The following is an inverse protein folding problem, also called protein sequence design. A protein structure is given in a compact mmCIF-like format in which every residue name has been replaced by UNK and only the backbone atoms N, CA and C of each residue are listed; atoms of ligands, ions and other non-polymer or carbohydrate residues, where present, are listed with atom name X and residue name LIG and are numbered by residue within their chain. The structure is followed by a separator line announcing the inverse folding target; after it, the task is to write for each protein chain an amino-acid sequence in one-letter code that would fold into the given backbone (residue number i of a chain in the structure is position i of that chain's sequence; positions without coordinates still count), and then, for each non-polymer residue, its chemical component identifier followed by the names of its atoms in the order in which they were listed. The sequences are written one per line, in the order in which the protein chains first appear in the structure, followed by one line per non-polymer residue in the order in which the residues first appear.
data_IF_612805012519
#
_entry.id   IF_612805012519
#
_cell.length_a   1.000
_cell.length_b   1.000
_cell.length_c   1.000
_cell.angle_alpha   90.00
_cell.angle_beta   90.00
_cell.angle_gamma   90.00
#
_symmetry.space_group_name_H-M   'P 1'
#
loop_
_entity.id
_entity.type
_entity.pdbx_description
1 polymer ?
#
# COMPACT_ATOMS: atom_id res chain seq x y z
N UNK A 1 64.25 4.28 -24.50
CA UNK A 1 64.34 5.65 -25.11
C UNK A 1 62.90 5.56 -25.62
N UNK A 2 62.27 6.32 -24.57
CA UNK A 2 60.52 6.64 -25.26
C UNK A 2 59.32 6.05 -25.33
N UNK A 3 58.46 6.13 -24.98
CA UNK A 3 57.42 6.36 -24.24
C UNK A 3 56.05 6.93 -25.37
N UNK A 4 54.72 6.78 -24.41
CA UNK A 4 53.78 7.16 -24.30
C UNK A 4 52.59 5.93 -24.81
N UNK A 5 52.05 5.75 -24.06
CA UNK A 5 50.59 6.45 -23.51
C UNK A 5 49.14 6.89 -24.23
N UNK A 6 48.16 6.30 -24.11
CA UNK A 6 46.92 6.85 -25.08
C UNK A 6 45.65 6.31 -24.85
N UNK A 7 45.45 6.57 -23.58
CA UNK A 7 44.15 6.92 -22.76
C UNK A 7 42.77 5.85 -23.40
N UNK A 8 42.16 5.29 -22.11
CA UNK A 8 41.41 4.72 -22.08
C UNK A 8 39.39 5.65 -22.33
N UNK A 9 38.53 5.37 -23.13
CA UNK A 9 37.70 5.81 -22.86
C UNK A 9 37.03 4.70 -21.89
N UNK A 10 36.86 5.33 -20.24
CA UNK A 10 35.75 4.77 -19.71
C UNK A 10 34.74 5.60 -20.08
N UNK A 11 33.58 4.64 -20.36
CA UNK A 11 31.87 5.08 -20.35
C UNK A 11 32.33 5.93 -19.38
N UNK A 12 31.60 7.11 -19.49
CA UNK A 12 30.81 7.46 -18.09
C UNK A 12 29.80 6.66 -18.17
N UNK A 13 29.28 6.03 -16.92
CA UNK A 13 28.34 5.90 -16.22
C UNK A 13 28.19 7.07 -15.40
N UNK A 14 27.22 7.80 -16.10
CA UNK A 14 26.44 9.01 -15.40
C UNK A 14 25.84 8.13 -14.17
N UNK A 15 26.67 8.35 -12.58
CA UNK A 15 25.77 8.17 -11.37
C UNK A 15 24.08 8.44 -11.53
N UNK A 16 23.49 7.82 -11.66
CA UNK A 16 21.73 8.10 -12.19
C UNK A 16 21.71 8.71 -10.19
N UNK A 17 21.55 9.51 -10.24
CA UNK A 17 21.63 10.43 -8.85
C UNK A 17 21.08 9.52 -7.96
N UNK A 18 21.79 9.21 -7.00
CA UNK A 18 21.69 8.13 -5.65
C UNK A 18 20.46 8.75 -4.96
N UNK A 19 19.33 9.23 -5.19
CA UNK A 19 18.02 9.88 -4.75
C UNK A 19 17.58 8.39 -3.80
N UNK A 20 17.91 9.22 -2.61
CA UNK A 20 17.40 8.51 -1.08
C UNK A 20 16.06 8.20 -1.33
N UNK A 21 15.97 6.69 -1.34
CA UNK A 21 14.24 6.13 -1.90
C UNK A 21 13.23 6.36 -1.20
N UNK A 22 13.85 6.88 0.23
CA UNK A 22 13.07 7.13 1.15
C UNK A 22 12.74 8.98 0.99
N UNK A 23 13.51 9.76 1.28
CA UNK A 23 13.27 11.01 0.55
C UNK A 23 12.44 11.12 -0.49
N UNK A 24 12.15 10.23 -1.72
CA UNK A 24 11.47 10.04 -2.81
C UNK A 24 9.77 9.86 -2.58
N UNK A 25 9.99 8.89 -2.04
CA UNK A 25 8.52 8.28 -1.00
C UNK A 25 7.83 9.07 -0.47
N UNK A 26 8.65 10.23 0.21
CA UNK A 26 8.27 11.23 1.20
C UNK A 26 7.79 12.12 0.64
N UNK A 27 8.51 12.87 -0.73
CA UNK A 27 8.23 13.54 -1.62
C UNK A 27 6.55 13.34 -1.86
N UNK A 28 6.06 12.23 -2.37
CA UNK A 28 4.90 11.91 -3.05
C UNK A 28 3.80 10.91 -1.90
N UNK A 29 4.23 11.19 -0.70
CA UNK A 29 3.31 10.87 0.37
C UNK A 29 1.95 11.72 0.35
N UNK A 30 1.80 13.03 0.30
CA UNK A 30 0.63 13.85 0.27
C UNK A 30 -0.17 13.13 -1.07
N UNK A 31 0.25 13.48 -2.33
CA UNK A 31 -0.66 13.31 -3.64
C UNK A 31 -1.04 11.34 -3.30
N UNK A 32 -0.27 10.97 -2.61
CA UNK A 32 -0.88 9.16 -2.45
C UNK A 32 -1.58 9.49 -1.58
N UNK A 33 -1.85 9.87 -0.25
CA UNK A 33 -3.04 10.14 0.43
C UNK A 33 -4.36 10.58 -0.04
N UNK A 34 -3.84 11.89 -0.77
CA UNK A 34 -5.13 12.52 -1.64
C UNK A 34 -5.55 11.41 -2.33
N UNK A 35 -4.69 10.62 -3.34
CA UNK A 35 -5.50 9.53 -3.76
C UNK A 35 -5.83 8.19 -3.11
N UNK A 36 -5.56 8.19 -2.09
CA UNK A 36 -6.08 6.78 -1.03
C UNK A 36 -7.78 7.73 -0.48
N UNK A 37 -7.66 8.81 -0.16
CA UNK A 37 -9.12 9.33 -0.08
C UNK A 37 -10.20 9.68 -0.72
N UNK A 38 -9.31 9.50 -2.17
CA UNK A 38 -10.42 9.31 -3.06
C UNK A 38 -11.31 8.30 -4.09
N UNK A 39 -9.87 7.36 -3.58
CA UNK A 39 -10.11 5.70 -4.32
C UNK A 39 -11.41 5.40 -2.35
N UNK A 40 -11.23 6.05 -1.24
CA UNK A 40 -11.86 5.44 -0.27
C UNK A 40 -13.66 5.76 -0.81
N UNK A 41 -13.28 6.94 -1.25
CA UNK A 41 -14.98 7.64 -1.90
C UNK A 41 -15.44 6.80 -2.97
N UNK A 42 -14.94 6.11 -3.94
CA UNK A 42 -15.01 5.33 -4.93
C UNK A 42 -15.49 4.19 -4.27
N UNK A 43 -14.97 3.29 -3.27
CA UNK A 43 -15.50 1.87 -2.67
C UNK A 43 -16.84 2.35 -2.49
N UNK A 44 -16.87 3.17 -1.19
CA UNK A 44 -18.47 3.96 -0.59
C UNK A 44 -19.55 4.37 -1.69
N UNK A 45 -19.08 4.50 -2.83
CA UNK A 45 -20.08 4.56 -3.55
C UNK A 45 -20.16 3.54 -4.24
N UNK A 46 -19.16 2.24 -4.78
CA UNK A 46 -19.48 1.07 -5.46
C UNK A 46 -19.92 -0.02 -4.58
N UNK A 47 -19.87 0.09 -3.24
CA UNK A 47 -20.82 -0.49 -1.71
C UNK A 47 -21.79 -0.13 -2.05
N UNK A 48 -22.26 0.67 -2.38
CA UNK A 48 -23.76 1.61 -1.79
C UNK A 48 -24.14 2.35 -0.42
N UNK A 49 -22.66 2.01 0.21
CA UNK A 49 -22.66 2.85 1.48
C UNK A 49 -23.03 3.84 1.64
N UNK A 50 -23.43 4.58 3.02
CA UNK A 50 -23.73 5.61 3.25
C UNK A 50 -22.48 6.84 3.45
N UNK A 51 -21.91 7.54 2.65
CA UNK A 51 -21.41 7.90 2.72
C UNK A 51 -20.61 8.95 4.31
N UNK A 52 -21.60 9.47 4.52
CA UNK A 52 -21.52 10.08 6.01
C UNK A 52 -20.93 8.45 7.42
N UNK A 53 -21.49 7.74 7.01
CA UNK A 53 -21.10 6.88 8.00
C UNK A 53 -20.59 5.72 7.90
N UNK A 54 -19.60 5.51 6.77
CA UNK A 54 -18.38 4.83 6.16
C UNK A 54 -17.39 5.63 6.29
N UNK A 55 -17.30 7.10 6.42
CA UNK A 55 -16.45 7.92 7.08
C UNK A 55 -16.02 8.13 8.20
N UNK A 56 -17.43 7.99 9.34
CA UNK A 56 -17.02 7.99 10.52
C UNK A 56 -16.50 6.45 11.16
N UNK A 57 -17.25 6.02 10.47
CA UNK A 57 -17.20 4.38 11.16
C UNK A 57 -16.60 3.66 9.78
N UNK A 58 -15.64 3.00 8.89
CA UNK A 58 -15.29 2.54 7.99
C UNK A 58 -15.61 1.16 7.85
N UNK A 59 -15.80 0.73 9.34
CA UNK A 59 -16.31 -0.91 9.53
C UNK A 59 -17.72 -0.92 8.98
N UNK A 60 -18.44 -0.08 8.56
CA UNK A 60 -20.18 -0.40 8.51
C UNK A 60 -19.88 -0.86 6.74
N UNK A 61 -18.63 -0.69 6.30
CA UNK A 61 -18.91 -1.28 4.86
C UNK A 61 -18.39 -2.77 4.70
N UNK A 62 -17.80 -3.22 6.25
CA UNK A 62 -17.47 -4.59 6.34
C UNK A 62 -18.32 -5.54 5.18
N UNK A 63 -19.28 -5.55 5.74
CA UNK A 63 -19.96 -6.37 4.93
C UNK A 63 -20.82 -6.73 3.41
N UNK A 64 -20.34 -5.55 2.96
CA UNK A 64 -21.02 -4.75 1.54
C UNK A 64 -19.48 -5.48 0.90
N UNK A 65 -18.21 -4.97 1.38
CA UNK A 65 -16.69 -5.17 0.64
C UNK A 65 -17.05 -6.95 0.84
N UNK A 66 -17.08 -7.28 1.57
CA UNK A 66 -17.20 -8.81 1.69
C UNK A 66 -17.82 -9.27 0.71
N UNK A 67 -19.26 -9.19 0.69
CA UNK A 67 -20.08 -9.35 -0.92
C UNK A 67 -19.77 -8.98 -2.03
N UNK A 68 -18.92 -8.04 -2.26
CA UNK A 68 -18.42 -7.47 -3.66
C UNK A 68 -17.60 -7.94 -3.78
N UNK A 69 -16.51 -8.74 -2.84
CA UNK A 69 -15.15 -9.44 -3.35
C UNK A 69 -15.76 -10.68 -3.50
N UNK A 70 -16.74 -11.26 -3.34
CA UNK A 70 -17.51 -12.56 -2.96
C UNK A 70 -17.91 -12.70 -4.76
N UNK A 71 -18.61 -11.79 -4.64
CA UNK A 71 -19.38 -11.68 -6.22
C UNK A 71 -18.43 -11.19 -7.51
N UNK A 72 -17.40 -11.07 -7.32
CA UNK A 72 -16.35 -10.89 -8.75
C UNK A 72 -15.76 -12.01 -9.06
N UNK A 73 -16.11 -12.15 -10.43
CA UNK A 73 -15.31 -13.30 -11.39
C UNK A 73 -13.57 -13.33 -11.88
N UNK A 74 -13.41 -13.57 -10.54
CA UNK A 74 -11.43 -13.57 -10.29
C UNK A 74 -10.94 -14.34 -11.02
N UNK A 75 -11.30 -14.92 -11.36
CA UNK A 75 -10.68 -15.83 -12.67
C UNK A 75 -10.70 -15.56 -14.25
N UNK A 76 -11.88 -14.40 -14.10
CA UNK A 76 -11.41 -13.33 -15.37
C UNK A 76 -10.62 -12.11 -15.37
N UNK A 77 -10.24 -11.81 -13.94
CA UNK A 77 -9.45 -10.72 -13.95
C UNK A 77 -8.50 -10.74 -14.91
N UNK A 78 -7.88 -9.88 -15.55
CA UNK A 78 -7.02 -8.87 -16.19
C UNK A 78 -6.67 -8.23 -15.28
N UNK A 79 -4.88 -7.95 -15.62
CA UNK A 79 -3.54 -7.87 -14.30
C UNK A 79 -4.03 -6.17 -14.31
N UNK A 80 -5.04 -5.50 -14.43
CA UNK A 80 -5.44 -3.79 -13.92
C UNK A 80 -6.55 -4.17 -13.22
N UNK A 81 -7.56 -5.02 -13.32
CA UNK A 81 -8.42 -5.54 -12.55
C UNK A 81 -7.89 -6.15 -11.08
N UNK A 82 -6.73 -6.78 -11.35
CA UNK A 82 -5.93 -7.16 -10.03
C UNK A 82 -5.43 -6.32 -9.86
N UNK A 83 -5.25 -4.99 -10.00
CA UNK A 83 -4.41 -3.77 -9.37
C UNK A 83 -5.46 -2.66 -8.94
N UNK A 84 -6.71 -2.77 -9.55
CA UNK A 84 -7.68 -2.20 -9.02
C UNK A 84 -8.39 -2.77 -8.03
N UNK A 85 -8.50 -3.90 -7.80
CA UNK A 85 -8.69 -4.74 -6.32
C UNK A 85 -7.73 -4.47 -5.07
N UNK A 86 -6.76 -4.40 -5.56
CA UNK A 86 -5.66 -4.94 -4.58
C UNK A 86 -5.43 -3.18 -3.98
N UNK A 87 -5.66 -2.35 -4.91
CA UNK A 87 -5.39 -0.55 -4.04
C UNK A 87 -6.87 -0.32 -3.64
N UNK A 88 -8.24 -0.95 -3.86
CA UNK A 88 -9.10 -0.74 -3.40
C UNK A 88 -9.02 -1.14 -2.01
N UNK A 89 -8.62 -2.44 -1.90
CA UNK A 89 -8.77 -3.06 -0.48
C UNK A 89 -7.92 -2.86 0.45
N UNK A 90 -6.64 -2.29 -0.42
CA UNK A 90 -5.21 -1.42 0.82
C UNK A 90 -6.08 -0.10 1.23
N UNK A 91 -6.55 0.55 0.47
CA UNK A 91 -7.32 1.67 0.56
C UNK A 91 -8.36 1.74 1.74
N UNK A 92 -9.54 0.59 1.89
CA UNK A 92 -10.17 0.52 2.82
C UNK A 92 -9.53 0.09 4.00
N UNK A 93 -8.27 -0.62 4.21
CA UNK A 93 -7.66 -1.48 5.07
C UNK A 93 -7.06 0.03 6.02
N UNK A 94 -6.44 0.88 4.91
CA UNK A 94 -5.81 1.74 5.62
C UNK A 94 -6.61 3.16 5.89
N UNK A 95 -7.60 3.01 5.81
CA UNK A 95 -8.80 4.24 6.49
C UNK A 95 -9.56 3.43 7.34
N UNK A 96 -9.53 2.34 7.54
CA UNK A 96 -9.81 1.47 8.74
C UNK A 96 -8.92 1.71 10.11
N UNK A 97 -7.72 1.56 9.30
CA UNK A 97 -6.35 1.64 10.20
C UNK A 97 -6.02 3.45 11.05
N UNK A 98 -6.83 4.00 10.13
CA UNK A 98 -6.59 5.65 10.16
C UNK A 98 -7.69 6.08 11.49
N UNK A 99 -8.62 5.26 11.29
CA UNK A 99 -10.01 5.34 12.16
C UNK A 99 -9.71 4.69 13.35
N UNK A 100 -9.56 3.33 13.33
CA UNK A 100 -9.39 2.59 14.62
C UNK A 100 -8.55 2.80 15.41
N UNK A 101 -7.29 2.82 14.83
CA UNK A 101 -5.94 2.97 16.05
C UNK A 101 -5.38 4.24 15.67
N UNK A 102 -5.42 5.42 14.88
CA UNK A 102 -5.06 6.53 14.72
C UNK A 102 -3.72 6.35 13.96
N UNK A 103 -3.70 5.67 12.68
CA UNK A 103 -2.41 5.30 12.32
C UNK A 103 -2.82 6.49 10.91
N UNK A 104 -1.04 6.38 10.55
CA UNK A 104 -1.52 7.43 9.33
C UNK A 104 -0.46 6.91 8.18
N UNK A 105 -0.82 7.14 6.62
CA UNK A 105 0.20 6.59 6.10
C UNK A 105 1.44 7.73 6.18
N UNK A 106 2.46 6.07 5.82
CA UNK A 106 3.97 7.08 5.70
C UNK A 106 4.83 6.15 4.75
N UNK A 107 5.71 6.30 5.14
CA UNK A 107 6.95 5.58 4.08
C UNK A 107 8.01 4.76 4.71
N UNK A 108 8.62 3.58 4.49
CA UNK A 108 9.42 2.75 5.13
C UNK A 108 9.94 2.23 3.98
N UNK A 109 11.47 2.55 3.87
CA UNK A 109 12.30 1.76 3.03
C UNK A 109 12.62 0.55 2.87
N UNK A 110 12.36 0.49 1.72
CA UNK A 110 12.43 -1.48 1.51
C UNK A 110 13.01 -1.89 -0.44
N UNK A 111 14.68 -1.63 0.56
CA UNK A 111 15.80 -1.50 -1.16
C UNK A 111 14.99 -3.05 -1.87
N UNK A 112 14.71 -4.25 -1.66
CA UNK A 112 14.35 -5.57 -2.33
C UNK A 112 13.05 -4.86 -2.94
N UNK A 113 12.10 -3.83 -3.22
CA UNK A 113 11.39 -3.29 -3.95
C UNK A 113 12.08 -2.30 -5.19
N UNK A 114 11.28 -2.42 -6.96
CA UNK A 114 11.91 -1.24 -7.79
C UNK A 114 11.88 0.02 -7.12
N UNK A 115 11.21 0.64 -6.68
CA UNK A 115 11.04 1.85 -5.99
C UNK A 115 11.55 2.43 -4.66
N UNK A 116 12.58 1.34 -4.02
CA UNK A 116 13.45 1.13 -2.77
C UNK A 116 12.46 1.93 -1.27
N UNK A 117 11.58 1.70 -1.49
CA UNK A 117 10.52 2.25 -0.49
C UNK A 117 9.01 1.21 -0.87
N UNK A 118 7.86 1.54 0.44
CA UNK A 118 6.92 1.40 0.12
C UNK A 118 5.94 2.28 1.39
N UNK A 119 4.82 2.39 1.10
CA UNK A 119 3.91 2.95 1.69
C UNK A 119 3.21 1.95 2.67
N UNK A 120 2.74 2.26 3.91
CA UNK A 120 2.57 1.83 5.17
C UNK A 120 1.66 2.40 5.61
N UNK A 121 0.84 1.67 7.01
CA UNK A 121 0.07 2.64 7.44
C UNK A 121 0.73 2.42 8.69
N UNK A 122 1.01 3.51 9.31
CA UNK A 122 2.06 4.01 10.70
C UNK A 122 1.66 4.26 11.98
N UNK A 123 1.66 3.67 13.26
CA UNK A 123 1.18 4.68 14.05
C UNK A 123 2.13 5.25 14.95
N UNK A 124 1.74 6.75 16.00
CA UNK A 124 2.69 7.17 16.50
C UNK A 124 4.38 6.66 17.10
N UNK A 125 4.48 5.44 17.65
CA UNK A 125 4.68 4.84 18.26
C UNK A 125 5.99 3.77 17.34
N UNK A 126 5.19 4.25 16.05
CA UNK A 126 6.66 3.40 15.04
C UNK A 126 6.01 2.13 14.77
N UNK A 127 4.89 1.74 14.96
CA UNK A 127 4.54 0.46 14.33
C UNK A 127 4.02 0.58 13.24
N UNK A 128 4.19 -0.47 11.86
CA UNK A 128 4.01 -0.26 11.07
C UNK A 128 3.23 -1.44 10.31
N UNK A 129 2.20 -1.60 9.36
CA UNK A 129 2.04 -2.22 8.63
C UNK A 129 1.61 -2.11 6.91
N UNK A 130 1.83 -2.73 6.41
CA UNK A 130 2.06 -2.39 4.43
C UNK A 130 0.77 -3.05 4.12
N UNK A 131 -0.94 -2.61 4.05
CA UNK A 131 -1.98 -3.16 3.52
C UNK A 131 -1.91 -3.14 2.07
N UNK A 132 -0.61 -3.41 1.51
CA UNK A 132 -0.68 -3.95 -0.30
C UNK A 132 0.19 -5.53 0.02
N UNK A 133 1.10 -5.70 0.76
CA UNK A 133 1.14 -6.78 1.14
C UNK A 133 0.26 -7.64 2.27
N UNK A 134 -0.58 -7.10 2.92
CA UNK A 134 -1.35 -8.04 3.06
C UNK A 134 -2.66 -8.27 2.04
N UNK A 135 -2.94 -7.60 1.54
CA UNK A 135 -4.07 -7.92 0.32
C UNK A 135 -3.07 -8.94 -0.36
N UNK A 136 -2.15 -8.94 -0.99
CA UNK A 136 -1.52 -9.56 -1.74
C UNK A 136 -1.20 -11.25 -1.03
N UNK A 137 -1.04 -11.50 -0.07
CA UNK A 137 -0.97 -12.22 1.31
C UNK A 137 -2.00 -12.90 1.06
N UNK A 138 -3.65 -12.17 1.12
CA UNK A 138 -5.22 -13.20 0.88
C UNK A 138 -5.15 -13.25 -0.12
N UNK A 139 -4.84 -12.65 -1.49
CA UNK A 139 -5.07 -13.27 -2.66
C UNK A 139 -3.94 -14.69 -3.40
N UNK A 140 -3.08 -15.02 -1.89
CA UNK A 140 -2.74 -16.28 -2.10
C UNK A 140 -3.39 -17.32 -1.49
N UNK A 141 -4.76 -16.78 -1.23
CA UNK A 141 -6.02 -18.05 -0.16
C UNK A 141 -7.43 -18.03 -1.99
N UNK A 142 -7.85 -19.22 -1.32
CA UNK A 142 -8.65 -19.57 -1.89
C UNK A 142 -10.17 -18.89 -1.86
N UNK A 143 -9.97 -18.22 -0.74
CA UNK A 143 -11.13 -17.58 -0.96
C UNK A 143 -10.93 -16.01 -0.19
N UNK A 144 -11.25 -14.52 -0.59
CA UNK A 144 -10.67 -13.11 -0.03
C UNK A 144 -10.99 -13.35 1.24
N UNK A 145 -11.08 -13.08 1.91
CA UNK A 145 -11.23 -12.67 3.27
C UNK A 145 -11.10 -11.04 3.98
N UNK A 146 -12.60 -10.31 4.00
CA UNK A 146 -11.56 -8.67 4.19
C UNK A 146 -11.75 -8.52 5.80
N UNK A 147 -12.43 -9.73 6.83
CA UNK A 147 -12.35 -10.23 8.13
C UNK A 147 -10.95 -10.49 8.71
N UNK A 148 -10.28 -11.39 8.00
CA UNK A 148 -8.56 -11.75 7.65
C UNK A 148 -7.94 -10.94 7.66
N UNK A 149 -8.35 -9.74 6.21
CA UNK A 149 -7.11 -8.87 6.10
C UNK A 149 -7.17 -8.13 7.17
N UNK A 150 -8.48 -7.30 7.98
CA UNK A 150 -8.15 -6.86 8.82
C UNK A 150 -7.52 -7.26 10.06
N UNK A 151 -8.26 -8.22 10.87
CA UNK A 151 -7.12 -8.96 11.37
C UNK A 151 -5.88 -8.89 11.24
N UNK A 152 -5.00 -9.55 10.09
CA UNK A 152 -3.65 -9.11 9.72
C UNK A 152 -3.18 -7.76 9.65
N UNK A 153 -4.03 -7.04 9.83
CA UNK A 153 -3.66 -5.40 9.82
C UNK A 153 -3.45 -5.04 11.38
N UNK A 154 -4.66 -5.53 12.06
CA UNK A 154 -4.77 -5.34 13.53
C UNK A 154 -3.37 -5.98 14.29
N UNK A 155 -3.42 -7.32 13.99
CA UNK A 155 -1.91 -7.95 14.42
C UNK A 155 -0.78 -7.48 14.34
N UNK A 156 -0.11 -6.78 12.86
CA UNK A 156 0.62 -6.36 12.41
C UNK A 156 1.02 -5.11 13.37
N UNK A 157 -0.17 -4.32 13.74
CA UNK A 157 0.32 -2.85 14.16
C UNK A 157 0.14 -3.17 15.45
N UNK A 158 -0.44 -4.21 16.40
CA UNK A 158 -0.53 -5.01 18.05
C UNK A 158 1.64 -5.41 17.86
N UNK A 159 1.87 -5.86 16.58
CA UNK A 159 3.30 -6.95 17.21
C UNK A 159 4.16 -5.72 17.89
N UNK A 160 5.22 -6.32 18.36
CA UNK A 160 6.50 -5.41 18.98
C UNK A 160 7.01 -4.87 18.34
N UNK A 161 7.57 -3.91 18.42
CA UNK A 161 8.62 -3.43 17.35
C UNK A 161 9.78 -4.35 18.06
N UNK A 162 10.44 -5.32 17.06
CA UNK A 162 11.73 -6.03 17.14
C UNK A 162 12.53 -5.35 16.81
N UNK A 163 13.19 -4.52 17.53
CA UNK A 163 14.25 -3.78 17.03
C UNK A 163 15.71 -4.19 16.53
#
# INVERSE_FOLDING_TARGET
MRAGVGWGSQGTVSPVADTDPLAAGLATLLEWNAERRRNFAAIVQLTGAGAEAAERDPATLIPRLQRYVEALPLAEFEADDWFTLQTDLATFLGRLAAVRRAAYWGVRAAPSTPRGYRYVVATADGRAADPYEIVALEFQEDVVDVVRMIATVEATLDAAVTG
#
